data_IF_375673028692
#
_entry.id   IF_375673028692
#
_cell.length_a   1.000
_cell.length_b   1.000
_cell.length_c   1.000
_cell.angle_alpha   90.00
_cell.angle_beta   90.00
_cell.angle_gamma   90.00
#
_symmetry.space_group_name_H-M   'P 1'
#
loop_
_entity.id
_entity.type
_entity.pdbx_description
1 polymer ?
#
# COMPACT_ATOMS: atom_id res chain seq x y z
N UNK A 1 14.40 -15.64 -9.43
CA UNK A 1 13.45 -15.12 -9.83
C UNK A 1 13.49 -14.62 -11.44
N UNK A 2 12.39 -14.83 -12.14
CA UNK A 2 12.01 -14.31 -13.55
C UNK A 2 11.37 -13.00 -13.57
N UNK A 3 12.62 -12.08 -13.30
CA UNK A 3 11.94 -10.69 -13.73
C UNK A 3 10.98 -9.93 -14.94
N UNK A 4 11.09 -10.84 -15.41
CA UNK A 4 9.92 -10.59 -16.90
C UNK A 4 8.74 -11.26 -16.01
N UNK A 5 8.82 -12.12 -15.98
CA UNK A 5 7.68 -13.28 -15.86
C UNK A 5 7.22 -12.30 -14.41
N UNK A 6 7.55 -11.29 -13.88
CA UNK A 6 6.56 -11.13 -12.34
C UNK A 6 6.64 -9.66 -12.73
N UNK A 7 7.21 -9.17 -13.80
CA UNK A 7 6.90 -7.55 -14.01
C UNK A 7 5.36 -7.68 -14.77
N UNK A 8 5.77 -8.73 -15.73
CA UNK A 8 4.39 -9.12 -16.44
C UNK A 8 2.85 -9.49 -15.78
N UNK A 9 2.98 -9.73 -14.57
CA UNK A 9 2.17 -10.44 -14.06
C UNK A 9 0.43 -9.90 -14.18
N UNK A 10 0.54 -8.34 -13.72
CA UNK A 10 -0.10 -7.61 -13.96
C UNK A 10 -1.29 -7.21 -15.43
N UNK A 11 0.14 -7.48 -16.48
CA UNK A 11 -0.61 -7.57 -17.69
C UNK A 11 -1.31 -9.42 -18.18
N UNK A 12 -0.97 -10.26 -17.48
CA UNK A 12 -1.64 -11.36 -17.38
C UNK A 12 -2.74 -11.51 -16.84
N UNK A 13 -2.52 -10.44 -15.46
CA UNK A 13 -4.57 -10.63 -14.75
C UNK A 13 -5.16 -9.95 -15.14
N UNK A 14 -4.47 -8.54 -16.13
CA UNK A 14 -5.83 -8.12 -16.50
C UNK A 14 -6.33 -8.62 -18.05
N UNK A 15 -5.33 -9.46 -18.56
CA UNK A 15 -5.67 -9.87 -19.93
C UNK A 15 -6.71 -11.28 -19.60
N UNK A 16 -6.49 -11.72 -18.32
CA UNK A 16 -7.91 -12.67 -17.76
C UNK A 16 -9.16 -12.25 -16.91
N UNK A 17 -9.26 -10.48 -17.05
CA UNK A 17 -10.76 -10.10 -16.84
C UNK A 17 -9.82 -9.60 -15.76
N UNK A 18 -9.14 -9.82 -15.05
CA UNK A 18 -8.95 -8.68 -13.42
C UNK A 18 -8.80 -7.24 -13.77
N UNK A 19 -9.52 -6.30 -13.29
CA UNK A 19 -9.81 -5.03 -13.63
C UNK A 19 -9.36 -3.88 -12.37
N UNK A 20 -9.01 -5.07 -10.69
CA UNK A 20 -8.00 -4.15 -9.93
C UNK A 20 -7.43 -4.88 -9.69
N UNK A 21 -6.39 -4.25 -10.53
CA UNK A 21 -4.81 -4.77 -9.77
C UNK A 21 -3.97 -3.67 -9.24
N UNK A 22 -3.27 -4.26 -8.01
CA UNK A 22 -2.32 -3.45 -7.30
C UNK A 22 -1.04 -3.18 -7.64
N UNK A 23 -0.06 -2.62 -7.62
CA UNK A 23 1.35 -2.32 -8.12
C UNK A 23 2.52 -1.89 -6.80
N UNK A 24 3.48 -2.39 -7.07
CA UNK A 24 4.30 -1.51 -5.93
C UNK A 24 5.83 -1.82 -5.55
N UNK A 25 6.84 -1.54 -5.45
CA UNK A 25 8.29 -1.47 -4.97
C UNK A 25 8.44 -1.58 -3.70
N UNK A 26 9.37 -2.39 -3.20
CA UNK A 26 9.83 -2.25 -1.97
C UNK A 26 11.03 -1.23 -1.92
N UNK A 27 11.00 0.25 -1.40
CA UNK A 27 11.66 1.06 -1.50
C UNK A 27 13.16 0.67 -0.73
N UNK A 28 14.10 1.12 -1.10
CA UNK A 28 15.44 0.79 0.05
C UNK A 28 16.37 -0.44 -0.32
N UNK A 29 15.68 -1.74 -1.15
CA UNK A 29 16.99 -2.60 -1.42
C UNK A 29 18.04 -2.09 -2.32
N UNK A 30 17.48 -1.24 -2.81
CA UNK A 30 18.64 -0.47 -4.26
C UNK A 30 18.30 0.46 -4.31
N UNK A 31 18.80 0.95 -5.63
CA UNK A 31 18.35 3.07 -5.45
C UNK A 31 16.56 3.16 -6.15
N UNK A 32 16.42 4.16 -5.00
CA UNK A 32 14.94 4.17 -4.24
C UNK A 32 14.94 5.24 -5.79
N UNK A 33 15.01 5.77 -6.44
CA UNK A 33 15.31 6.80 -7.53
C UNK A 33 14.66 5.70 -9.22
N UNK A 34 15.46 4.99 -8.70
CA UNK A 34 15.41 3.99 -9.75
C UNK A 34 14.16 3.05 -9.81
N UNK A 35 13.81 2.45 -8.45
CA UNK A 35 12.47 2.23 -8.03
C UNK A 35 11.53 3.14 -8.71
N UNK A 36 11.67 3.96 -8.03
CA UNK A 36 10.14 5.14 -8.40
C UNK A 36 10.07 4.60 -9.54
N UNK A 37 10.99 5.77 -10.90
CA UNK A 37 11.01 5.72 -12.39
C UNK A 37 10.38 4.36 -12.46
N UNK A 38 11.00 3.28 -12.57
CA UNK A 38 10.38 2.17 -12.67
C UNK A 38 8.52 1.70 -12.24
N UNK A 39 8.54 1.91 -11.15
CA UNK A 39 6.82 2.03 -11.00
C UNK A 39 5.98 3.08 -11.27
N UNK A 40 6.70 4.03 -12.16
CA UNK A 40 5.77 5.09 -12.66
C UNK A 40 5.67 4.52 -14.10
N UNK A 41 6.72 4.21 -14.55
CA UNK A 41 6.58 3.74 -15.92
C UNK A 41 5.84 2.70 -16.10
N UNK A 42 5.54 1.38 -15.28
CA UNK A 42 4.65 0.34 -14.89
C UNK A 42 3.23 0.88 -14.58
N UNK A 43 3.00 1.88 -14.18
CA UNK A 43 1.77 2.83 -13.89
C UNK A 43 1.11 3.03 -16.06
N UNK A 44 1.94 3.71 -16.24
CA UNK A 44 2.11 4.36 -17.67
C UNK A 44 1.61 2.89 -18.48
N UNK A 45 2.74 2.14 -18.50
CA UNK A 45 2.43 1.13 -19.55
C UNK A 45 0.84 0.38 -18.88
N UNK A 46 0.32 0.02 -17.76
CA UNK A 46 -1.11 -0.58 -17.69
C UNK A 46 -1.99 0.17 -18.39
N UNK A 47 -1.67 1.60 -17.75
CA UNK A 47 -2.69 2.58 -18.53
C UNK A 47 -3.12 2.67 -20.49
N UNK A 48 -1.64 3.00 -20.58
CA UNK A 48 -1.19 2.22 -22.35
C UNK A 48 -1.76 1.54 -23.12
N UNK A 49 -1.55 -0.14 -22.34
CA UNK A 49 -1.74 -1.46 -22.85
C UNK A 49 -3.31 -1.83 -22.41
N UNK A 50 -3.87 -1.59 -21.40
CA UNK A 50 -5.02 -1.84 -20.68
C UNK A 50 -5.90 -1.24 -20.12
N UNK A 51 -5.93 0.06 -21.05
CA UNK A 51 -6.35 1.50 -21.65
C UNK A 51 -7.21 2.08 -19.73
N UNK A 52 -6.40 1.41 -18.55
CA UNK A 52 -6.64 1.68 -17.34
C UNK A 52 -5.70 1.66 -16.54
N UNK A 53 -4.69 2.69 -15.47
CA UNK A 53 -4.02 2.44 -14.83
C UNK A 53 -4.11 1.52 -13.39
N UNK A 54 -3.41 1.27 -12.73
CA UNK A 54 -3.50 0.08 -11.57
C UNK A 54 -4.64 1.34 -10.62
N UNK A 55 -5.12 0.36 -10.04
CA UNK A 55 -6.76 0.73 -8.89
C UNK A 55 -5.52 0.69 -7.44
N UNK A 56 -4.32 0.61 -6.99
CA UNK A 56 -3.70 0.90 -5.85
C UNK A 56 -2.11 0.65 -6.36
N UNK A 57 -1.16 1.74 -5.55
CA UNK A 57 0.40 1.17 -5.43
C UNK A 57 0.05 1.58 -3.81
N UNK A 58 0.95 0.48 -3.84
CA UNK A 58 2.01 0.17 -2.75
C UNK A 58 3.02 0.69 -2.27
N UNK A 59 3.23 1.71 -1.37
CA UNK A 59 4.65 2.06 -1.30
C UNK A 59 5.53 1.31 0.59
N UNK A 60 5.76 0.40 0.42
CA UNK A 60 6.46 -0.22 1.64
C UNK A 60 8.29 0.00 1.00
N UNK A 61 8.56 0.45 2.32
CA UNK A 61 10.11 0.46 2.08
C UNK A 61 10.76 -1.00 3.68
N UNK A 62 12.02 -0.96 3.30
CA UNK A 62 12.87 -1.54 4.10
C UNK A 62 12.45 -1.30 5.43
N UNK A 63 11.86 -2.00 6.48
CA UNK A 63 11.86 -1.98 7.62
C UNK A 63 12.81 -2.81 8.53
N UNK A 64 13.62 -2.83 9.84
CA UNK A 64 13.37 -4.11 10.68
C UNK A 64 12.70 -5.22 10.68
N UNK A 65 13.22 -6.40 10.66
CA UNK A 65 12.13 -7.73 10.68
C UNK A 65 13.44 -8.87 11.74
N UNK A 66 13.09 -9.93 12.24
CA UNK A 66 13.34 -10.50 12.85
C UNK A 66 14.87 -11.13 12.19
N UNK A 67 14.94 -11.19 11.62
CA UNK A 67 16.83 -11.75 10.77
C UNK A 67 16.60 -10.71 9.63
N UNK A 68 16.64 -9.15 9.82
CA UNK A 68 16.36 -7.98 8.75
C UNK A 68 16.49 -6.89 9.45
N UNK A 69 18.00 -6.66 9.07
CA UNK A 69 18.45 -5.31 10.24
C UNK A 69 18.56 -3.90 8.96
N UNK A 70 17.68 -3.14 9.20
CA UNK A 70 17.68 -1.79 8.38
C UNK A 70 19.08 -1.35 7.89
N UNK A 71 19.58 -0.96 8.61
CA UNK A 71 21.36 -0.74 8.77
C UNK A 71 22.29 -1.57 8.05
N UNK A 72 21.61 -2.56 7.31
CA UNK A 72 22.27 -3.27 6.45
C UNK A 72 22.23 -3.30 5.19
N UNK A 73 21.10 -2.18 5.06
CA UNK A 73 20.89 -1.93 3.35
C UNK A 73 21.55 -0.10 3.68
N UNK A 74 22.51 -0.31 2.44
CA UNK A 74 23.18 1.00 2.47
C UNK A 74 21.81 2.22 1.87
N UNK A 75 21.18 1.50 1.37
CA UNK A 75 20.00 2.03 0.43
C UNK A 75 19.05 2.36 0.99
N UNK A 76 18.85 2.14 2.33
CA UNK A 76 17.47 2.18 3.14
C UNK A 76 17.18 3.94 3.17
N UNK A 77 15.67 4.69 2.84
CA UNK A 77 15.30 5.56 2.90
C UNK A 77 15.00 6.14 4.16
N UNK A 78 14.91 7.11 4.91
CA UNK A 78 14.67 8.55 5.33
C UNK A 78 13.01 8.40 5.35
N UNK A 79 12.70 8.89 6.54
CA UNK A 79 11.52 9.71 6.88
C UNK A 79 11.10 10.50 5.54
N UNK A 80 12.19 11.19 5.72
CA UNK A 80 12.23 12.85 4.41
C UNK A 80 12.10 12.34 3.45
N UNK A 81 13.01 11.24 2.71
CA UNK A 81 12.72 10.83 1.38
C UNK A 81 11.66 10.12 1.04
N UNK A 82 11.34 9.37 2.14
CA UNK A 82 9.69 9.07 1.70
C UNK A 82 8.42 9.39 1.62
N UNK A 83 8.67 10.42 2.56
CA UNK A 83 7.71 11.16 2.39
C UNK A 83 7.67 12.38 0.98
N UNK A 84 8.88 12.44 0.45
CA UNK A 84 9.46 13.15 -0.92
C UNK A 84 8.79 12.01 -1.70
N UNK A 85 9.23 10.89 -1.72
CA UNK A 85 8.07 9.64 -2.99
C UNK A 85 6.78 9.59 -2.84
N UNK A 86 6.16 9.81 -1.48
CA UNK A 86 4.72 9.76 -1.31
C UNK A 86 4.09 10.82 -2.26
N UNK A 87 4.68 11.75 -1.67
CA UNK A 87 3.87 13.32 -2.49
C UNK A 87 4.33 13.44 -3.86
N UNK A 88 5.17 12.83 -4.16
CA UNK A 88 5.49 13.17 -5.51
C UNK A 88 4.90 11.92 -6.75
N UNK A 89 4.84 10.48 -5.68
CA UNK A 89 3.43 9.59 -6.71
C UNK A 89 2.34 10.22 -6.42
N UNK A 90 1.93 10.85 -5.67
CA UNK A 90 0.44 11.66 -5.75
C UNK A 90 0.11 12.45 -6.95
N UNK A 91 0.76 13.39 -7.21
CA UNK A 91 1.00 14.16 -8.36
C UNK A 91 1.27 13.44 -9.24
N UNK A 92 2.40 12.36 -9.38
CA UNK A 92 2.45 11.85 -11.01
C UNK A 92 1.57 10.82 -10.97
N UNK A 93 0.88 9.92 -10.41
CA UNK A 93 -0.68 9.31 -10.39
C UNK A 93 -1.93 9.54 -9.61
N UNK A 94 -2.34 10.92 -9.99
CA UNK A 94 -3.51 11.16 -9.02
C UNK A 94 -4.48 10.52 -9.16
N UNK A 95 -4.77 9.68 -9.38
CA UNK A 95 -6.19 8.94 -9.84
C UNK A 95 -6.23 7.25 -9.14
N UNK A 96 -5.15 6.79 -8.74
CA UNK A 96 -4.71 5.90 -7.83
C UNK A 96 -4.99 5.82 -6.39
N UNK A 97 -5.49 4.66 -5.95
CA UNK A 97 -5.24 4.49 -4.54
C UNK A 97 -3.54 4.54 -3.88
N UNK A 98 -3.38 4.80 -3.44
CA UNK A 98 -2.12 4.83 -2.15
C UNK A 98 -2.24 4.39 -1.00
N UNK A 99 -1.51 3.12 -0.59
CA UNK A 99 -1.42 2.15 0.56
C UNK A 99 -0.16 2.54 1.69
N UNK A 100 -0.85 2.67 2.34
CA UNK A 100 0.48 2.73 3.67
C UNK A 100 0.10 1.55 4.50
N UNK A 101 1.27 0.63 4.74
CA UNK A 101 0.97 -0.34 5.63
C UNK A 101 1.66 0.22 7.40
N UNK A 102 0.85 -0.87 7.91
CA UNK A 102 1.17 -0.81 9.65
C UNK A 102 2.63 -1.09 9.85
N UNK A 103 3.39 -1.30 9.09
CA UNK A 103 5.12 -1.19 9.16
C UNK A 103 5.60 -0.24 9.40
N UNK A 104 4.82 0.89 8.85
CA UNK A 104 5.51 2.22 9.24
C UNK A 104 4.87 2.77 10.68
N UNK A 105 5.28 3.52 11.32
CA UNK A 105 5.22 4.16 12.49
C UNK A 105 3.78 4.88 12.49
N UNK A 106 3.03 5.72 13.31
CA UNK A 106 2.34 6.06 13.69
C UNK A 106 2.31 7.47 13.06
N UNK A 107 3.34 8.07 13.54
CA UNK A 107 3.68 9.60 13.14
C UNK A 107 3.86 9.70 11.21
N UNK A 108 5.02 8.59 11.19
CA UNK A 108 4.75 8.62 9.37
C UNK A 108 3.85 8.26 8.85
N UNK A 109 2.49 7.45 9.36
CA UNK A 109 1.37 7.26 8.82
C UNK A 109 0.58 8.46 8.88
N UNK A 110 0.48 9.08 9.72
CA UNK A 110 0.01 10.87 10.29
C UNK A 110 0.58 11.74 8.82
N UNK A 111 1.66 11.31 8.46
CA UNK A 111 1.99 12.81 7.76
C UNK A 111 1.80 12.49 6.42
N UNK A 112 2.27 11.19 5.91
CA UNK A 112 1.94 10.54 4.32
C UNK A 112 0.58 10.36 4.24
N UNK A 113 -0.54 10.68 5.19
CA UNK A 113 -2.47 10.75 5.01
C UNK A 113 -2.43 12.45 4.47
N UNK A 114 -1.58 13.31 4.81
CA UNK A 114 -1.69 14.44 4.57
C UNK A 114 -0.89 14.99 3.35
N UNK A 115 -0.03 13.84 2.85
CA UNK A 115 0.16 14.24 1.57
C UNK A 115 0.14 13.29 0.21
N UNK A 116 -1.34 12.50 0.91
CA UNK A 116 -2.28 11.80 -0.37
C UNK A 116 -2.57 10.71 0.04
N UNK A 117 -1.56 9.92 0.81
CA UNK A 117 -2.41 8.30 0.85
C UNK A 117 -3.84 8.13 1.39
N UNK A 118 -4.66 7.52 0.38
CA UNK A 118 -5.60 6.98 1.09
C UNK A 118 -6.43 5.86 1.09
N UNK A 119 -5.54 5.03 1.04
CA UNK A 119 -5.71 3.31 2.27
C UNK A 119 -5.15 2.78 3.08
N UNK A 120 -5.06 2.56 4.67
CA UNK A 120 -4.57 2.00 5.08
C UNK A 120 -4.83 0.84 5.98
N UNK A 121 -3.80 0.22 6.01
CA UNK A 121 -3.76 -1.02 6.92
C UNK A 121 -4.20 -0.86 8.35
N UNK A 122 -5.12 -1.36 9.51
CA UNK A 122 -5.22 -1.33 10.09
C UNK A 122 -5.61 -2.69 10.89
N UNK A 123 -5.73 -3.00 12.43
CA UNK A 123 -5.36 -4.54 13.36
C UNK A 123 -4.90 -5.38 12.17
N UNK A 124 -3.55 -5.79 11.71
CA UNK A 124 -2.62 -5.80 10.99
C UNK A 124 -1.90 -7.37 12.04
N UNK A 125 -1.97 -8.45 11.96
CA UNK A 125 -1.57 -9.51 12.48
C UNK A 125 -0.53 -10.16 11.09
N UNK A 126 0.78 -10.51 11.35
CA UNK A 126 1.76 -11.11 10.78
C UNK A 126 2.05 -12.29 10.69
N UNK A 127 1.96 -12.98 12.02
CA UNK A 127 2.43 -14.17 12.62
C UNK A 127 1.23 -15.00 12.00
N UNK A 128 2.37 -16.72 11.76
CA UNK A 128 0.63 -17.39 11.23
C UNK A 128 -0.13 -18.07 12.26
N UNK A 129 -1.45 -18.04 11.37
CA UNK A 129 -2.67 -18.44 12.70
C UNK A 129 -3.00 -16.67 13.18
N UNK A 130 -2.36 -15.96 13.10
CA UNK A 130 -2.72 -14.51 13.90
C UNK A 130 -3.98 -13.56 14.01
N UNK A 131 -4.65 -14.08 12.89
CA UNK A 131 -6.37 -13.33 13.28
C UNK A 131 -7.30 -14.56 13.29
N UNK A 132 -6.74 -15.74 13.77
CA UNK A 132 -7.39 -17.09 14.55
C UNK A 132 -7.42 -17.05 15.93
N UNK A 133 -6.10 -16.42 16.49
CA UNK A 133 -5.94 -16.77 18.03
C UNK A 133 -5.95 -14.90 18.81
N UNK A 134 -6.39 -15.32 19.86
CA UNK A 134 -6.93 -13.86 20.47
C UNK A 134 -5.29 -13.82 21.07
N UNK A 135 -4.52 -14.66 20.65
CA UNK A 135 -2.90 -14.00 21.56
C UNK A 135 -2.15 -15.25 21.03
N UNK A 136 -1.21 -14.64 20.02
CA UNK A 136 -0.38 -15.47 19.46
C UNK A 136 0.47 -16.48 19.98
N UNK A 137 0.83 -17.56 20.31
CA UNK A 137 1.93 -17.85 21.62
C UNK A 137 3.54 -17.76 21.30
N UNK A 138 3.78 -17.36 19.80
CA UNK A 138 5.06 -17.35 19.97
C UNK A 138 5.26 -15.71 18.49
N UNK A 139 6.06 -14.90 19.40
CA UNK A 139 6.59 -13.81 18.98
C UNK A 139 7.26 -14.07 17.97
N UNK A 140 7.83 -15.06 17.42
CA UNK A 140 8.99 -15.33 16.84
C UNK A 140 8.56 -16.34 15.23
N UNK A 141 7.15 -15.97 15.21
CA UNK A 141 6.71 -16.07 13.48
C UNK A 141 6.15 -14.64 12.91
N UNK A 142 6.41 -13.96 13.14
CA UNK A 142 6.22 -12.47 13.07
C UNK A 142 6.70 -12.43 11.32
N UNK A 143 6.21 -12.28 10.13
CA UNK A 143 6.27 -12.44 8.63
C UNK A 143 7.70 -10.53 8.68
N UNK A 144 6.90 -9.88 9.38
CA UNK A 144 7.73 -8.58 9.97
C UNK A 144 7.06 -7.64 10.85
N UNK A 145 8.02 -6.97 11.75
CA UNK A 145 7.47 -6.04 12.78
C UNK A 145 6.49 -5.06 12.20
N UNK A 146 5.41 -4.67 13.38
CA UNK A 146 4.61 -3.65 13.18
C UNK A 146 4.75 -2.90 13.89
N UNK A 147 5.21 -1.41 13.78
CA UNK A 147 5.22 -0.05 13.84
C UNK A 147 3.80 0.51 14.93
N UNK A 148 2.70 0.11 13.94
CA UNK A 148 1.44 0.82 14.03
C UNK A 148 1.07 -0.62 14.90
N UNK A 149 0.41 -1.01 15.70
CA UNK A 149 -0.25 -2.13 16.70
C UNK A 149 -1.57 -1.70 16.84
N UNK A 150 -2.24 -0.79 16.55
CA UNK A 150 -3.48 -0.16 17.11
C UNK A 150 -4.62 -1.25 16.17
N UNK A 151 -5.26 -1.30 17.05
CA UNK A 151 -6.91 -2.02 16.50
C UNK A 151 -7.85 -1.21 15.31
N UNK A 152 -8.28 -1.71 14.68
CA UNK A 152 -9.17 -1.44 13.54
C UNK A 152 -9.99 0.01 13.94
N UNK A 153 -10.51 -0.40 15.29
CA UNK A 153 -11.10 0.17 16.18
C UNK A 153 -10.54 1.92 16.74
N UNK A 154 -9.55 1.69 16.90
CA UNK A 154 -8.26 2.91 17.17
C UNK A 154 -7.97 3.50 16.07
N UNK A 155 -8.09 2.93 14.91
CA UNK A 155 -7.04 3.14 13.26
C UNK A 155 -8.91 4.39 13.16
N UNK A 156 -10.06 3.71 12.89
CA UNK A 156 -11.04 4.53 12.57
C UNK A 156 -11.46 5.77 13.76
N UNK A 157 -10.94 5.51 14.85
CA UNK A 157 -11.37 6.85 15.55
C UNK A 157 -10.49 7.55 15.14
N UNK A 158 -8.66 7.33 15.31
CA UNK A 158 -7.47 8.25 14.73
C UNK A 158 -8.47 8.86 13.85
N UNK A 159 -8.74 8.43 12.56
CA UNK A 159 -9.03 8.62 11.50
C UNK A 159 -10.00 9.93 11.20
N UNK A 160 -11.46 9.76 12.17
CA UNK A 160 -12.41 10.56 12.32
C UNK A 160 -12.25 11.89 13.23
N UNK A 161 -11.05 11.46 14.14
CA UNK A 161 -10.76 12.60 15.35
C UNK A 161 -9.83 13.84 14.19
N UNK A 162 -8.95 13.21 13.09
CA UNK A 162 -8.25 13.91 12.44
C UNK A 162 -9.05 14.50 10.83
N UNK A 163 -10.22 14.54 11.25
CA UNK A 163 -11.47 15.05 10.14
C UNK A 163 -11.42 14.20 9.23
N UNK A 164 -11.21 12.76 8.94
CA UNK A 164 -11.41 11.80 7.51
C UNK A 164 -12.32 11.39 7.66
N UNK A 165 -13.23 10.69 7.00
CA UNK A 165 -14.22 9.49 6.81
C UNK A 165 -13.69 8.63 6.58
N UNK A 166 -13.67 7.63 7.05
CA UNK A 166 -13.18 5.97 6.93
C UNK A 166 -14.13 5.29 6.25
N UNK A 167 -13.57 4.60 5.20
CA UNK A 167 -14.65 3.57 4.35
C UNK A 167 -13.85 2.38 4.10
N UNK A 168 -14.98 1.12 4.44
CA UNK A 168 -14.42 -0.33 4.19
C UNK A 168 -14.45 -0.24 2.88
N UNK A 169 -13.35 -0.14 1.71
CA UNK A 169 -13.27 -0.25 0.49
C UNK A 169 -13.27 -2.16 0.12
N UNK A 170 -14.33 -2.08 -0.95
CA UNK A 170 -14.44 -3.80 -1.04
C UNK A 170 -14.35 -4.02 -2.93
N UNK A 171 -14.37 -2.53 -3.42
CA UNK A 171 -14.40 -2.65 -4.71
C UNK A 171 -14.09 -1.10 -5.65
N UNK A 172 -13.34 -0.70 -6.50
CA UNK A 172 -13.07 0.42 -7.49
C UNK A 172 -14.39 0.77 -7.46
N UNK A 173 -14.38 2.05 -7.37
CA UNK A 173 -15.49 3.15 -7.43
C UNK A 173 -14.69 3.85 -8.56
N UNK A 174 -14.10 3.99 -9.36
CA UNK A 174 -13.40 4.66 -10.48
C UNK A 174 -14.15 4.03 -11.69
N UNK A 175 -14.23 2.62 -11.75
CA UNK A 175 -15.12 2.00 -12.85
C UNK A 175 -16.34 1.58 -12.93
N UNK A 176 -17.10 2.30 -11.46
CA UNK A 176 -18.45 2.46 -11.55
C UNK A 176 -19.10 0.68 -10.95
N UNK A 177 -18.15 0.13 -10.37
CA UNK A 177 -18.92 -0.91 -10.30
C UNK A 177 -19.26 -1.08 -8.83
N UNK A 178 -18.83 -0.12 -7.82
CA UNK A 178 -19.69 -0.38 -6.66
C UNK A 178 -20.90 1.04 -7.04
N UNK A 179 -20.76 1.50 -7.67
CA UNK A 179 -22.10 2.82 -8.11
C UNK A 179 -23.56 2.42 -8.48
N UNK A 180 -23.62 1.63 -8.92
CA UNK A 180 -24.90 0.91 -9.49
C UNK A 180 -25.72 0.58 -8.17
N UNK A 181 -25.38 -0.06 -6.93
CA UNK A 181 -25.67 -0.46 -5.59
C UNK A 181 -25.78 0.74 -4.95
N UNK A 182 -24.75 1.35 -4.89
CA UNK A 182 -24.88 2.96 -3.87
C UNK A 182 -25.71 4.36 -4.13
N UNK A 183 -26.05 4.22 -5.54
CA UNK A 183 -26.59 5.54 -5.90
C UNK A 183 -27.73 5.34 -6.19
N UNK A 184 -28.41 4.10 -6.22
CA UNK A 184 -29.86 3.84 -6.13
C UNK A 184 -30.61 3.87 -5.10
N UNK A 185 -29.51 3.43 -4.17
CA UNK A 185 -30.02 3.69 -2.65
C UNK A 185 -30.06 5.18 -2.16
N UNK A 186 -29.32 6.30 -2.98
CA UNK A 186 -29.22 7.28 -1.89
C UNK A 186 -29.85 8.59 -3.27
N UNK A 187 -31.46 8.06 -3.59
CA UNK A 187 -32.01 8.61 -4.22
C UNK A 187 -33.19 8.98 -3.13
#
# INVERSE_FOLDING_TARGET
HNYAYHTEAMDRAMEAGIDDVGIGVLFGLNMYRYDFVGLLMHAEHLEAAMGVGPHTISVPRIRPADDIDAEDFKDAISDEIFEKIVAVLRIAVPYTGMIISTRESQKTRERVLDLGVSQLSGGSRTSVGGYAEEEPEEENSAQFDLNDTRTLDQIVNWLLDGGFIPSFCTACYREGRTCLLYTSDAA
#
